data_IF_598030216095
#
_entry.id   IF_598030216095
#
_cell.length_a   1.000
_cell.length_b   1.000
_cell.length_c   1.000
_cell.angle_alpha   90.00
_cell.angle_beta   90.00
_cell.angle_gamma   90.00
#
_symmetry.space_group_name_H-M   'P 1'
#
loop_
_entity.id
_entity.type
_entity.pdbx_description
1 polymer ?
#
# COMPACT_ATOMS: atom_id res chain seq x y z
N UNK A 1 -8.10 -13.31 16.43
CA UNK A 1 -7.56 -12.95 17.42
C UNK A 1 -8.07 -11.46 18.35
N UNK A 2 -8.37 -10.65 18.10
CA UNK A 2 -9.07 -9.45 18.97
C UNK A 2 -10.16 -10.32 19.92
N UNK A 3 -11.04 -10.73 19.14
CA UNK A 3 -12.04 -11.42 20.12
C UNK A 3 -11.85 -11.94 21.33
N UNK A 4 -10.84 -13.13 21.03
CA UNK A 4 -10.05 -13.70 21.81
C UNK A 4 -10.13 -12.80 23.44
N UNK A 5 -9.19 -11.60 23.14
CA UNK A 5 -9.25 -10.96 24.45
C UNK A 5 -10.22 -10.31 25.26
N UNK A 6 -11.19 -10.00 24.26
CA UNK A 6 -12.40 -9.46 24.79
C UNK A 6 -13.51 -10.25 25.89
N UNK A 7 -13.67 -11.44 25.22
CA UNK A 7 -14.61 -12.61 25.55
C UNK A 7 -14.64 -13.27 27.14
N UNK A 8 -13.42 -13.04 27.00
CA UNK A 8 -13.19 -13.32 28.73
C UNK A 8 -13.55 -12.67 29.84
N UNK A 9 -13.57 -11.18 29.08
CA UNK A 9 -13.64 -10.05 30.64
C UNK A 9 -15.32 -9.82 30.71
N UNK A 10 -16.08 -9.99 29.23
CA UNK A 10 -17.72 -10.15 29.17
C UNK A 10 -18.03 -11.20 29.79
N UNK A 11 -17.71 -12.45 29.83
CA UNK A 11 -17.76 -13.49 30.78
C UNK A 11 -17.94 -13.01 31.81
N UNK A 12 -16.88 -12.63 32.29
CA UNK A 12 -16.41 -12.25 34.00
C UNK A 12 -17.21 -11.17 34.39
N UNK A 13 -17.94 -10.56 33.35
CA UNK A 13 -18.75 -9.43 34.21
C UNK A 13 -20.46 -9.79 33.49
N UNK A 14 -20.55 -11.04 33.78
CA UNK A 14 -21.75 -11.62 32.81
C UNK A 14 -22.56 -10.49 31.61
N UNK A 15 -21.58 -9.67 30.79
CA UNK A 15 -22.28 -9.31 29.89
C UNK A 15 -22.46 -9.96 28.89
N UNK A 16 -23.92 -11.02 28.67
CA UNK A 16 -24.30 -12.00 27.92
C UNK A 16 -25.09 -11.04 26.72
N UNK A 17 -25.29 -9.78 26.40
CA UNK A 17 -25.76 -9.01 25.19
C UNK A 17 -24.52 -8.58 24.48
N UNK A 18 -23.46 -8.46 25.19
CA UNK A 18 -22.11 -7.78 24.36
C UNK A 18 -21.40 -9.10 24.37
N UNK A 19 -21.24 -10.41 24.93
CA UNK A 19 -20.74 -12.03 24.04
C UNK A 19 -21.99 -12.36 22.81
N UNK A 20 -23.24 -12.01 23.30
CA UNK A 20 -23.64 -12.60 21.70
C UNK A 20 -23.68 -11.65 20.46
N UNK A 21 -23.45 -10.17 20.73
CA UNK A 21 -22.41 -9.34 19.63
C UNK A 21 -21.35 -9.47 19.37
N UNK A 22 -20.67 -10.16 20.06
CA UNK A 22 -19.15 -10.28 19.36
C UNK A 22 -19.02 -11.97 18.92
N UNK A 23 -20.03 -12.91 19.01
CA UNK A 23 -20.16 -13.99 18.23
C UNK A 23 -21.02 -13.82 17.27
N UNK A 24 -22.37 -12.51 16.32
CA UNK A 24 -22.46 -12.65 15.81
C UNK A 24 -21.62 -12.06 14.90
N UNK A 25 -21.01 -10.93 14.99
CA UNK A 25 -19.74 -10.46 14.97
C UNK A 25 -18.93 -11.16 13.93
N UNK A 26 -18.49 -12.02 14.97
CA UNK A 26 -17.37 -13.69 14.55
C UNK A 26 -18.27 -13.89 13.23
N UNK A 27 -19.75 -14.61 13.24
CA UNK A 27 -20.19 -15.53 12.60
C UNK A 27 -20.45 -14.86 11.05
N UNK A 28 -20.27 -13.67 10.91
CA UNK A 28 -20.67 -12.35 10.15
C UNK A 28 -18.72 -12.40 9.22
N UNK A 29 -18.05 -12.15 10.27
CA UNK A 29 -16.89 -12.16 9.87
C UNK A 29 -16.28 -13.57 8.75
N UNK A 30 -16.54 -14.56 9.43
CA UNK A 30 -16.13 -15.91 8.58
C UNK A 30 -17.20 -16.19 7.48
N UNK A 31 -18.39 -15.71 7.33
CA UNK A 31 -19.20 -16.01 6.31
C UNK A 31 -18.73 -15.26 4.95
N UNK A 32 -18.02 -14.04 5.54
CA UNK A 32 -17.44 -13.15 4.65
C UNK A 32 -16.45 -13.84 4.12
N UNK A 33 -15.65 -14.17 4.85
CA UNK A 33 -14.45 -15.16 4.49
C UNK A 33 -14.32 -15.89 3.63
N UNK A 34 -15.51 -16.95 3.95
CA UNK A 34 -15.87 -18.13 2.54
C UNK A 34 -16.94 -17.48 1.76
N UNK A 35 -17.73 -16.56 1.43
CA UNK A 35 -17.71 -15.91 0.15
C UNK A 35 -16.83 -14.98 -0.74
N UNK A 36 -15.62 -14.56 -0.06
CA UNK A 36 -14.65 -14.12 -0.63
C UNK A 36 -13.50 -14.86 -1.52
N UNK A 37 -13.27 -16.09 -0.15
CA UNK A 37 -12.75 -17.18 -0.64
C UNK A 37 -13.17 -17.89 -2.26
N UNK A 38 -15.04 -17.85 -2.37
CA UNK A 38 -15.50 -18.51 -3.60
C UNK A 38 -15.19 -18.02 -4.64
N UNK A 39 -15.71 -16.47 -4.31
CA UNK A 39 -15.56 -15.72 -5.32
C UNK A 39 -14.61 -14.72 -6.19
N UNK A 40 -13.24 -15.64 -5.61
CA UNK A 40 -12.03 -14.67 -5.59
C UNK A 40 -11.61 -13.21 -5.62
N UNK A 41 -12.76 -12.61 -5.27
CA UNK A 41 -12.75 -11.30 -5.48
C UNK A 41 -12.28 -10.24 -4.08
N UNK A 42 -11.36 -10.81 -3.77
CA UNK A 42 -10.83 -10.36 -2.59
C UNK A 42 -9.84 -9.00 -2.88
N UNK A 43 -9.98 -7.81 -2.96
CA UNK A 43 -9.32 -7.11 -3.52
C UNK A 43 -8.46 -6.24 -2.46
N UNK A 44 -7.39 -7.12 -1.82
CA UNK A 44 -6.55 -5.92 -1.00
C UNK A 44 -5.92 -4.80 -0.86
N UNK A 45 -5.79 -4.99 -2.03
CA UNK A 45 -5.09 -3.77 -2.83
C UNK A 45 -3.67 -4.47 -3.33
N UNK A 46 -3.01 -3.19 -4.21
CA UNK A 46 -2.13 -3.60 -5.09
C UNK A 46 -0.37 -3.00 -4.28
N UNK A 47 0.55 -3.32 -4.92
CA UNK A 47 1.62 -2.90 -4.32
C UNK A 47 2.85 -2.46 -5.20
N UNK A 48 3.11 -1.27 -5.02
CA UNK A 48 3.61 -0.46 -5.91
C UNK A 48 5.42 0.05 -5.41
N UNK A 49 6.25 -0.41 -5.79
CA UNK A 49 7.99 0.20 -5.51
C UNK A 49 8.00 1.63 -5.86
N UNK A 50 8.14 2.94 -5.40
CA UNK A 50 8.43 4.11 -5.42
C UNK A 50 9.86 4.47 -4.85
N UNK A 51 10.31 5.17 -6.11
CA UNK A 51 11.69 5.69 -5.87
C UNK A 51 11.51 7.37 -6.34
N UNK A 52 12.43 7.55 -5.25
CA UNK A 52 12.85 9.34 -5.33
C UNK A 52 13.88 9.73 -5.28
N UNK A 53 14.03 10.78 -6.73
CA UNK A 53 15.32 11.02 -6.90
C UNK A 53 15.40 12.58 -7.67
N UNK A 54 16.44 13.44 -6.67
CA UNK A 54 16.62 14.61 -6.79
C UNK A 54 16.99 15.05 -5.77
N UNK A 55 18.14 15.25 -5.46
CA UNK A 55 18.71 15.88 -3.87
C UNK A 55 18.28 17.30 -3.57
N UNK A 56 18.00 17.77 -4.85
CA UNK A 56 17.67 19.45 -4.48
C UNK A 56 16.06 19.84 -4.38
N UNK A 57 15.38 18.47 -4.77
CA UNK A 57 14.04 18.66 -3.95
C UNK A 57 13.45 17.46 -3.03
N UNK A 58 13.99 16.34 -2.82
CA UNK A 58 13.95 15.23 -2.05
C UNK A 58 14.85 15.38 -0.96
N UNK A 59 15.59 15.72 -0.74
CA UNK A 59 16.46 15.91 0.50
C UNK A 59 16.97 14.19 0.62
N UNK A 60 16.63 14.40 1.87
CA UNK A 60 16.83 13.02 3.03
C UNK A 60 15.87 12.03 1.66
N UNK A 61 15.13 11.87 1.21
CA UNK A 61 13.84 10.85 0.94
C UNK A 61 14.74 10.82 -0.78
N UNK A 62 15.95 11.52 -1.29
CA UNK A 62 16.87 11.15 -2.31
C UNK A 62 17.46 9.67 -2.32
N UNK A 63 17.08 8.56 -3.65
CA UNK A 63 17.49 7.39 -3.37
C UNK A 63 16.68 6.55 -2.29
N UNK A 64 15.78 7.10 -1.67
CA UNK A 64 15.07 6.40 -0.82
C UNK A 64 14.10 5.41 -1.29
N UNK A 65 13.68 4.32 -1.06
CA UNK A 65 12.95 2.89 -1.54
C UNK A 65 12.01 2.77 -1.08
N UNK A 66 10.88 2.54 -1.46
CA UNK A 66 9.11 2.43 -0.45
C UNK A 66 8.75 1.95 -1.51
N UNK A 67 7.85 0.78 -0.61
CA UNK A 67 6.56 0.19 -0.71
C UNK A 67 4.94 0.27 -0.85
N UNK A 68 4.87 0.98 -1.43
CA UNK A 68 3.38 1.84 -1.33
C UNK A 68 2.23 0.85 -1.69
N UNK A 69 1.26 0.77 -0.51
CA UNK A 69 -0.12 0.01 -0.28
C UNK A 69 -1.24 0.33 -1.28
N UNK A 70 -1.95 0.56 -2.08
CA UNK A 70 -2.80 1.23 -2.91
C UNK A 70 -3.79 0.24 -2.69
N UNK A 71 -5.31 0.76 -2.44
CA UNK A 71 -6.78 0.42 -2.72
C UNK A 71 -7.39 -0.45 -3.82
N UNK A 72 -8.11 -1.47 -3.23
CA UNK A 72 -8.43 -2.16 -4.37
C UNK A 72 -7.61 -2.40 -6.09
N UNK A 73 -7.52 -1.68 -6.91
CA UNK A 73 -7.21 -1.95 -7.88
C UNK A 73 -6.88 -1.02 -8.54
N UNK A 74 -6.19 -0.03 -8.35
CA UNK A 74 -5.21 0.81 -8.23
C UNK A 74 -4.60 0.60 -9.70
N UNK A 75 -4.14 1.07 -10.81
CA UNK A 75 -3.48 0.92 -11.75
C UNK A 75 -2.33 1.97 -11.83
N UNK A 76 -1.45 1.06 -12.40
CA UNK A 76 0.51 1.71 -12.22
C UNK A 76 0.17 3.44 -13.24
N UNK A 77 -0.84 3.48 -14.07
CA UNK A 77 -1.50 4.94 -14.37
C UNK A 77 -1.73 5.63 -13.60
N UNK A 78 -3.07 5.16 -12.49
CA UNK A 78 -3.87 6.09 -11.36
C UNK A 78 -2.75 6.67 -10.75
N UNK A 79 -1.93 5.57 -9.78
CA UNK A 79 -0.50 6.11 -8.85
C UNK A 79 0.48 6.92 -9.40
N UNK A 80 0.72 6.72 -10.66
CA UNK A 80 1.91 7.28 -11.58
C UNK A 80 1.61 8.63 -11.95
N UNK A 81 -0.35 8.78 -12.33
CA UNK A 81 -0.77 10.20 -12.40
C UNK A 81 -0.52 11.25 -10.95
N UNK A 82 -1.26 10.12 -9.94
CA UNK A 82 -1.41 10.97 -8.47
C UNK A 82 -0.25 11.83 -8.25
N UNK A 83 1.33 10.61 -8.03
CA UNK A 83 2.59 11.12 -7.60
C UNK A 83 3.31 12.34 -8.44
N UNK A 84 2.93 12.59 -9.77
CA UNK A 84 3.24 13.08 -10.92
C UNK A 84 2.42 14.41 -10.58
N UNK A 85 0.96 14.71 -10.05
CA UNK A 85 0.59 15.52 -9.94
C UNK A 85 0.50 16.63 -8.43
N UNK A 86 0.53 15.57 -7.87
CA UNK A 86 0.91 16.38 -6.37
C UNK A 86 2.65 16.48 -6.29
N UNK A 87 3.31 16.03 -7.32
CA UNK A 87 4.52 17.24 -7.14
C UNK A 87 4.88 17.71 -7.72
N UNK A 88 4.15 18.07 -9.21
CA UNK A 88 4.15 19.03 -9.62
C UNK A 88 3.15 20.43 -9.35
N UNK A 89 2.64 19.96 -8.10
CA UNK A 89 1.93 21.38 -8.07
C UNK A 89 2.58 21.92 -6.70
N UNK A 90 3.97 20.84 -6.62
CA UNK A 90 4.46 20.89 -4.99
C UNK A 90 5.77 21.82 -6.02
N UNK A 91 6.74 21.08 -6.90
CA UNK A 91 7.74 21.41 -7.69
C UNK A 91 7.79 22.63 -8.36
N UNK A 92 6.77 22.65 -9.48
CA UNK A 92 6.52 23.03 -10.95
C UNK A 92 6.52 21.81 -11.78
N UNK A 93 5.69 22.31 -12.55
CA UNK A 93 5.45 21.18 -14.02
C UNK A 93 6.69 20.52 -14.64
N UNK A 94 7.45 21.79 -14.57
CA UNK A 94 8.64 21.27 -15.34
C UNK A 94 9.79 20.54 -14.90
N UNK A 95 9.75 20.75 -13.52
CA UNK A 95 10.70 20.20 -12.90
C UNK A 95 10.74 18.81 -12.35
N UNK A 96 9.10 18.01 -12.76
CA UNK A 96 9.45 16.65 -12.31
C UNK A 96 8.70 15.34 -13.40
N UNK A 97 9.88 14.64 -13.63
CA UNK A 97 9.80 13.53 -14.17
C UNK A 97 9.62 11.75 -13.84
N UNK A 98 8.29 11.64 -14.37
CA UNK A 98 8.27 10.17 -13.94
C UNK A 98 9.02 9.00 -14.76
N UNK A 99 9.60 8.00 -14.27
CA UNK A 99 10.37 6.88 -14.60
C UNK A 99 9.59 5.97 -14.86
N UNK A 100 9.31 5.71 -16.36
CA UNK A 100 8.49 4.69 -16.46
C UNK A 100 9.01 3.05 -16.15
N UNK A 101 10.36 3.10 -16.71
CA UNK A 101 11.23 2.04 -16.47
C UNK A 101 11.45 1.03 -15.26
N UNK A 102 11.57 0.31 -14.84
CA UNK A 102 11.49 -1.12 -14.08
C UNK A 102 12.79 -1.07 -13.47
N UNK A 103 13.88 -0.68 -14.47
CA UNK A 103 15.35 -1.13 -14.41
C UNK A 103 16.07 -0.57 -12.98
N UNK A 104 17.22 -0.86 -12.16
CA UNK A 104 18.10 0.05 -11.62
C UNK A 104 18.21 0.90 -12.20
N UNK A 105 17.93 2.75 -11.86
CA UNK A 105 18.29 3.75 -12.38
C UNK A 105 19.72 4.32 -11.72
N UNK A 106 20.86 4.36 -12.59
CA UNK A 106 21.88 4.94 -12.92
C UNK A 106 21.54 6.39 -12.39
N UNK A 107 22.13 7.10 -11.01
CA UNK A 107 21.51 8.51 -10.81
C UNK A 107 22.72 8.92 -11.01
N UNK A 108 23.81 8.72 -11.68
CA UNK A 108 24.85 9.54 -12.53
C UNK A 108 24.19 10.19 -13.67
N UNK A 109 23.62 9.74 -14.35
CA UNK A 109 22.46 9.68 -15.68
C UNK A 109 21.23 10.70 -15.42
N UNK A 110 20.97 10.93 -14.61
CA UNK A 110 20.07 11.84 -13.80
C UNK A 110 20.25 13.73 -14.27
N UNK A 111 19.68 14.51 -14.83
CA UNK A 111 20.22 15.73 -14.74
C UNK A 111 19.61 16.44 -13.15
N UNK A 112 20.51 16.72 -12.26
CA UNK A 112 20.51 17.33 -10.90
C UNK A 112 19.46 18.48 -10.78
N UNK A 113 19.25 19.49 -11.82
CA UNK A 113 17.90 20.37 -11.91
C UNK A 113 16.88 19.58 -11.92
N UNK A 114 16.44 18.25 -11.72
CA UNK A 114 15.00 17.93 -12.12
C UNK A 114 14.64 17.00 -10.62
N UNK A 115 13.26 16.31 -10.53
CA UNK A 115 12.87 15.62 -9.33
C UNK A 115 12.03 14.54 -10.03
N UNK A 116 12.90 12.85 -10.08
CA UNK A 116 12.67 11.82 -11.03
C UNK A 116 12.11 11.22 -9.74
N UNK A 117 10.21 10.59 -10.45
CA UNK A 117 9.75 9.07 -9.20
C UNK A 117 10.17 8.01 -10.46
N UNK A 118 10.36 7.00 -9.84
CA UNK A 118 9.74 5.50 -9.95
C UNK A 118 9.18 4.91 -9.66
N UNK A 119 8.29 4.54 -10.64
CA UNK A 119 7.38 3.63 -9.75
C UNK A 119 7.20 2.19 -10.91
N UNK A 120 6.99 1.18 -10.23
CA UNK A 120 7.27 0.14 -10.68
C UNK A 120 6.58 -1.12 -9.92
N UNK A 121 5.39 -2.05 -10.44
CA UNK A 121 4.25 -2.59 -9.54
C UNK A 121 5.12 -3.76 -9.11
N UNK A 122 4.24 -3.97 -8.20
CA UNK A 122 5.22 -5.30 -7.69
C UNK A 122 4.29 -6.09 -6.62
N UNK A 123 4.84 -7.56 -6.54
CA UNK A 123 4.08 -8.11 -6.01
C UNK A 123 4.77 -9.05 -4.74
N UNK A 124 3.59 -9.29 -3.57
CA UNK A 124 4.32 -10.28 -2.39
C UNK A 124 4.93 -11.21 -3.19
N UNK A 125 6.08 -11.85 -2.35
CA UNK A 125 6.86 -12.68 -3.16
C UNK A 125 6.74 -13.52 -1.92
N UNK A 126 6.93 -14.97 -1.97
CA UNK A 126 6.49 -15.88 -0.54
C UNK A 126 7.36 -16.78 -1.08
N UNK A 127 8.91 -16.76 -0.22
CA UNK A 127 9.62 -18.28 -0.46
C UNK A 127 8.76 -19.26 0.15
N UNK A 128 9.25 -20.82 -0.47
CA UNK A 128 9.11 -21.66 0.08
C UNK A 128 9.37 -22.15 1.11
N UNK A 129 9.07 -22.41 2.30
CA UNK A 129 9.55 -22.43 3.31
C UNK A 129 10.39 -23.63 3.46
N UNK A 130 11.43 -23.96 3.76
CA UNK A 130 12.50 -24.89 3.67
C UNK A 130 11.88 -26.02 4.83
#
# INVERSE_FOLDING_TARGET
ELYRLIVPILEARRDYPGLAQCYQHLTQAYNRVIEFNKTGKRLLGRFFRVIYYGQAYFEDENGVEYVYKEPKVTSLSEISERLAKQYRDKFGSDHVKMIMDSSPVDVSTLDPKLAYIQVTHVTPYFCKDE
#
